data_IF_557706524275
#
_entry.id   IF_557706524275
#
_cell.length_a   1.000
_cell.length_b   1.000
_cell.length_c   1.000
_cell.angle_alpha   90.00
_cell.angle_beta   90.00
_cell.angle_gamma   90.00
#
_symmetry.space_group_name_H-M   'P 1'
#
loop_
_entity.id
_entity.type
_entity.pdbx_description
1 polymer ?
#
# COMPACT_ATOMS: atom_id res chain seq x y z
N UNK A 1 -7.09 10.44 0.76
CA UNK A 1 -5.48 9.64 1.26
C UNK A 1 -5.01 10.66 1.94
N UNK A 2 -3.79 11.42 1.26
CA UNK A 2 -2.91 12.02 1.35
C UNK A 2 -3.63 13.12 3.14
N UNK A 3 -4.53 13.79 2.94
CA UNK A 3 -4.88 14.84 3.74
C UNK A 3 -5.71 13.83 5.41
N UNK A 4 -5.67 12.26 5.29
CA UNK A 4 -6.54 11.90 6.21
C UNK A 4 -5.89 10.65 6.63
N UNK A 5 -4.72 9.82 5.74
CA UNK A 5 -4.18 8.70 6.31
C UNK A 5 -2.80 8.70 7.37
N UNK A 6 -2.83 10.45 7.66
CA UNK A 6 -1.76 10.89 8.71
C UNK A 6 -0.12 10.49 8.55
N UNK A 7 0.53 10.81 7.57
CA UNK A 7 1.80 9.87 6.99
C UNK A 7 2.53 10.63 6.86
N UNK A 8 3.89 10.61 6.74
CA UNK A 8 4.63 11.45 6.21
C UNK A 8 4.87 11.32 4.91
N UNK A 9 5.57 12.31 4.02
CA UNK A 9 5.68 12.29 2.41
C UNK A 9 5.91 11.33 2.13
N UNK A 10 6.81 10.69 2.37
CA UNK A 10 8.05 9.56 2.38
C UNK A 10 6.93 8.30 1.97
N UNK A 11 6.38 8.39 2.95
CA UNK A 11 5.45 7.24 2.46
C UNK A 11 4.41 6.97 1.00
N UNK A 12 4.27 8.53 0.71
CA UNK A 12 4.02 8.46 -0.79
C UNK A 12 4.87 8.43 -1.86
N UNK A 13 6.10 8.16 -1.89
CA UNK A 13 7.36 7.71 -2.70
C UNK A 13 7.48 6.17 -2.41
N UNK A 14 7.64 5.67 -1.19
CA UNK A 14 7.50 4.53 -0.79
C UNK A 14 6.40 3.33 -2.03
N UNK A 15 5.41 3.96 -1.55
CA UNK A 15 4.04 3.18 -1.91
C UNK A 15 4.11 3.44 -3.41
N UNK A 16 4.37 4.45 -4.22
CA UNK A 16 4.73 3.93 -5.57
C UNK A 16 6.11 3.28 -6.20
N UNK A 17 7.20 2.83 -5.49
CA UNK A 17 7.99 1.97 -5.36
C UNK A 17 7.31 0.84 -5.65
N UNK A 18 6.32 0.14 -4.00
CA UNK A 18 5.82 -0.74 -4.20
C UNK A 18 5.30 -1.05 -5.20
N UNK A 19 4.56 -0.65 -5.63
CA UNK A 19 3.64 -0.37 -6.62
C UNK A 19 4.64 -1.10 -8.27
N UNK A 20 5.70 -0.18 -8.33
CA UNK A 20 6.47 -0.36 -9.77
C UNK A 20 7.39 -1.95 -9.10
N UNK A 21 7.31 -2.25 -8.25
CA UNK A 21 8.58 -3.50 -7.62
C UNK A 21 7.33 -4.73 -8.35
N UNK A 22 6.13 -4.57 -7.79
CA UNK A 22 4.99 -5.64 -7.89
C UNK A 22 4.86 -5.58 -9.52
N UNK A 23 4.29 -4.35 -10.30
CA UNK A 23 4.65 -4.76 -11.94
C UNK A 23 5.89 -5.09 -12.60
N UNK A 24 6.86 -5.27 -12.02
CA UNK A 24 8.11 -6.25 -12.67
C UNK A 24 8.27 -7.54 -12.02
N UNK A 25 7.68 -8.03 -11.21
CA UNK A 25 7.81 -9.32 -10.52
C UNK A 25 6.54 -9.51 -11.15
N UNK A 26 5.43 -9.28 -11.73
CA UNK A 26 4.31 -9.93 -12.22
C UNK A 26 3.94 -9.05 -13.63
N UNK A 27 4.83 -9.31 -14.43
CA UNK A 27 4.46 -8.79 -15.77
C UNK A 27 3.07 -8.83 -15.90
N UNK A 28 2.47 -9.72 -16.14
CA UNK A 28 0.58 -10.16 -16.43
C UNK A 28 -0.38 -9.32 -15.67
N UNK A 29 0.39 -8.82 -14.42
CA UNK A 29 -0.05 -7.75 -13.96
C UNK A 29 -0.61 -6.22 -14.10
N UNK A 30 -1.72 -5.95 -14.85
CA UNK A 30 -2.34 -4.96 -15.48
C UNK A 30 -3.39 -4.47 -14.37
N UNK A 31 -2.42 -3.25 -14.11
CA UNK A 31 -3.16 -1.80 -13.30
C UNK A 31 -4.18 -1.21 -14.10
N UNK A 32 -5.24 -0.89 -13.67
CA UNK A 32 -6.87 -0.13 -14.78
C UNK A 32 -7.62 -0.05 -13.33
N UNK A 33 -8.29 0.97 -14.36
CA UNK A 33 -9.70 2.27 -13.24
C UNK A 33 -9.91 0.89 -12.37
N UNK A 34 -10.37 -0.02 -12.52
CA UNK A 34 -11.19 -1.44 -11.23
C UNK A 34 -10.10 -1.69 -10.30
N UNK A 35 -8.77 -1.85 -10.20
CA UNK A 35 -7.92 -2.44 -9.19
C UNK A 35 -7.15 -1.02 -8.70
N UNK A 36 -6.63 0.10 -9.40
CA UNK A 36 -6.09 0.95 -8.77
C UNK A 36 -6.05 1.69 -7.39
N UNK A 37 -7.41 1.86 -7.47
CA UNK A 37 -8.02 2.22 -6.07
C UNK A 37 -7.86 1.78 -5.12
N UNK A 38 -8.03 -0.02 -4.58
CA UNK A 38 -7.13 -0.55 -3.84
C UNK A 38 -5.67 -0.97 -3.85
N UNK A 39 -5.47 -0.93 -4.94
CA UNK A 39 -3.67 -1.38 -4.72
C UNK A 39 -3.15 -0.03 -4.12
N UNK A 40 -3.29 0.97 -4.68
CA UNK A 40 -3.22 2.64 -3.95
C UNK A 40 -3.41 2.87 -2.42
N UNK A 41 -4.80 2.34 -1.63
CA UNK A 41 -4.68 2.58 -0.07
C UNK A 41 -4.18 1.38 0.15
N UNK A 42 -4.07 0.00 -0.19
CA UNK A 42 -2.75 -1.01 0.11
C UNK A 42 -1.85 -0.52 0.61
N UNK A 43 -1.14 -0.17 -0.66
CA UNK A 43 0.10 0.56 -1.06
C UNK A 43 0.41 1.53 0.08
N UNK A 44 -0.33 2.35 0.07
CA UNK A 44 -0.06 3.45 0.98
C UNK A 44 -0.36 2.92 2.61
N UNK A 45 -1.53 1.97 3.05
CA UNK A 45 -1.23 1.56 4.11
C UNK A 45 0.15 0.49 4.60
N UNK A 46 0.47 0.18 3.57
CA UNK A 46 2.07 -1.22 3.93
C UNK A 46 2.34 0.41 4.12
N UNK A 47 3.21 1.06 3.33
CA UNK A 47 4.12 2.14 3.39
C UNK A 47 4.50 2.52 5.09
N UNK A 48 2.75 3.37 5.29
CA UNK A 48 2.51 3.84 6.51
C UNK A 48 3.19 2.68 7.89
N UNK A 49 2.80 1.90 7.68
CA UNK A 49 3.16 0.79 8.95
C UNK A 49 4.27 -0.15 8.94
N UNK A 50 5.16 0.18 7.40
CA UNK A 50 6.54 -0.03 7.38
C UNK A 50 7.81 1.05 8.08
N UNK A 51 7.01 2.24 7.29
CA UNK A 51 8.54 3.62 7.63
C UNK A 51 7.65 4.72 8.81
N UNK A 52 6.54 4.63 9.07
CA UNK A 52 6.25 5.55 10.19
C UNK A 52 6.38 4.83 11.27
N UNK A 53 6.60 5.51 12.88
CA UNK A 53 7.11 4.76 13.93
C UNK A 53 5.55 5.14 14.56
N UNK A 54 4.54 5.83 13.76
CA UNK A 54 3.32 6.34 14.44
C UNK A 54 1.95 5.92 13.13
N UNK A 55 1.29 4.77 13.36
CA UNK A 55 0.33 4.20 12.54
C UNK A 55 -0.89 4.07 13.03
N UNK A 56 -2.15 3.94 12.49
CA UNK A 56 -3.29 3.10 12.90
C UNK A 56 -3.85 1.92 12.24
N UNK A 57 -4.95 1.36 12.79
CA UNK A 57 -5.10 0.30 12.37
C UNK A 57 -5.85 0.14 11.50
N UNK A 58 -5.74 -1.20 11.01
CA UNK A 58 -6.42 -1.34 9.34
C UNK A 58 -7.73 -1.09 8.93
N UNK A 59 -8.66 -1.02 10.45
CA UNK A 59 -10.24 -0.62 10.19
C UNK A 59 -10.06 0.84 10.12
N UNK A 60 -9.18 1.68 10.21
CA UNK A 60 -9.12 3.11 10.28
C UNK A 60 -8.78 3.25 8.80
N UNK A 61 -7.44 2.64 8.29
CA UNK A 61 -7.51 2.78 6.89
C UNK A 61 -8.07 2.42 5.91
N UNK A 62 -8.66 1.36 6.36
CA UNK A 62 -10.48 0.97 5.54
C UNK A 62 -11.48 2.03 5.79
N UNK A 63 -11.80 2.45 6.64
CA UNK A 63 -12.42 3.51 6.69
C UNK A 63 -12.23 4.81 5.99
N UNK A 64 -10.85 5.25 5.92
CA UNK A 64 -10.64 6.62 5.37
C UNK A 64 -10.77 6.27 3.75
N UNK A 65 -9.83 5.41 3.47
CA UNK A 65 -9.61 4.53 1.90
C UNK A 65 -11.50 4.19 1.55
N UNK A 66 -12.39 4.16 2.13
CA UNK A 66 -13.71 3.57 1.88
C UNK A 66 -13.66 1.98 1.09
N UNK A 67 -12.73 1.23 1.54
CA UNK A 67 -12.58 0.11 1.50
C UNK A 67 -13.44 -0.70 2.89
N UNK A 68 -13.57 -1.74 2.66
CA UNK A 68 -14.35 -3.08 4.33
C UNK A 68 -12.70 -3.17 4.84
N UNK A 69 -12.72 -2.99 6.46
CA UNK A 69 -12.10 -3.62 6.84
C UNK A 69 -11.54 -5.26 6.55
N UNK A 70 -12.45 -5.86 6.13
CA UNK A 70 -12.05 -7.51 6.19
C UNK A 70 -11.00 -7.73 4.66
N UNK A 71 -11.76 -6.72 3.21
CA UNK A 71 -11.11 -6.44 1.99
C UNK A 71 -9.72 -6.10 2.27
N UNK A 72 -9.33 -4.88 3.29
CA UNK A 72 -8.15 -4.78 3.22
C UNK A 72 -6.89 -5.60 3.98
N UNK A 73 -7.40 -6.19 4.80
CA UNK A 73 -6.88 -6.84 5.62
C UNK A 73 -6.33 -8.31 4.43
N UNK A 74 -7.27 -8.47 3.62
CA UNK A 74 -7.28 -9.92 2.91
C UNK A 74 -6.00 -9.03 1.79
N UNK A 75 -6.49 -8.03 1.83
CA UNK A 75 -5.21 -7.06 0.65
C UNK A 75 -4.23 -7.03 0.51
N UNK A 76 -4.04 -6.71 2.35
CA UNK A 76 -2.61 -6.42 2.56
C UNK A 76 -1.56 -7.86 2.50
N UNK A 77 -1.96 -8.87 2.95
CA UNK A 77 -1.53 -10.07 3.00
C UNK A 77 -1.17 -10.80 1.70
N UNK A 78 -2.14 -10.69 0.50
CA UNK A 78 -1.39 -10.44 -0.80
C UNK A 78 -0.88 -9.37 -1.44
N UNK A 79 -0.86 -8.40 -0.99
CA UNK A 79 0.41 -7.29 -1.26
C UNK A 79 1.25 -7.99 -0.63
N UNK A 80 2.04 -7.80 0.28
CA UNK A 80 2.78 -8.51 0.93
C UNK A 80 3.63 -9.74 0.06
N UNK A 81 2.56 -10.60 -0.15
CA UNK A 81 3.31 -11.77 -1.02
C UNK A 81 3.44 -11.51 -2.41
N UNK A 82 2.98 -10.31 -3.59
CA UNK A 82 2.98 -9.78 -4.34
C UNK A 82 4.46 -9.50 -4.33
N UNK A 83 4.66 -8.53 -3.57
CA UNK A 83 6.02 -8.05 -3.71
C UNK A 83 7.22 -8.60 -2.89
N UNK A 84 7.14 -9.85 -2.53
CA UNK A 84 7.79 -10.94 -1.95
C UNK A 84 8.59 -10.34 -1.22
N UNK A 85 7.54 -10.12 0.24
CA UNK A 85 8.27 -9.39 1.84
C UNK A 85 8.87 -7.72 1.79
N UNK A 86 9.59 -7.57 0.01
CA UNK A 86 10.53 -6.71 -0.09
C UNK A 86 9.95 -4.72 -0.13
N UNK A 87 9.99 -4.89 1.84
CA UNK A 87 9.67 -3.65 1.66
C UNK A 87 10.40 -2.02 2.10
N UNK A 88 11.70 -2.84 2.44
CA UNK A 88 12.73 -2.20 2.46
C UNK A 88 13.59 -1.42 1.24
N UNK A 89 13.51 -0.27 1.13
CA UNK A 89 13.86 1.02 0.24
C UNK A 89 14.89 1.81 0.44
N UNK A 90 16.22 1.10 -0.17
CA UNK A 90 17.72 2.28 -0.10
C UNK A 90 17.01 3.54 -0.85
N UNK A 91 17.96 4.82 -0.16
CA UNK A 91 18.04 5.89 -0.76
C UNK A 91 19.07 5.98 -1.38
N UNK A 92 19.55 5.44 -2.87
CA UNK A 92 20.37 5.14 -3.80
C UNK A 92 20.41 6.59 -4.81
#
# INVERSE_FOLDING_TARGET
>A
IAKYFQCSRECFVLCLVYIDRIVKLHPDFTICSLNIHRLLVTSVMLSVKFFDDVYYSNAYYAKVGGVKTREVNILEGQFLQLIEWKLHVTPE
#
